data_IF_775207720134
#
_entry.id   IF_775207720134
#
_cell.length_a   1.000
_cell.length_b   1.000
_cell.length_c   1.000
_cell.angle_alpha   90.00
_cell.angle_beta   90.00
_cell.angle_gamma   90.00
#
_symmetry.space_group_name_H-M   'P 1'
#
loop_
_entity.id
_entity.type
_entity.pdbx_description
1 polymer ?
#
# COMPACT_ATOMS: atom_id res chain seq x y z
N UNK A 1 -2.40 12.07 3.35
CA UNK A 1 -1.50 12.34 2.44
C UNK A 1 -1.19 13.69 1.66
N UNK A 2 -0.42 14.07 1.49
CA UNK A 2 0.21 15.52 0.67
C UNK A 2 -0.22 15.43 -0.48
N UNK A 3 -0.73 16.57 -1.15
CA UNK A 3 -0.89 16.50 -2.27
C UNK A 3 0.05 16.33 -3.27
N UNK A 4 1.31 16.49 -2.80
CA UNK A 4 2.91 16.08 -3.21
C UNK A 4 3.05 14.71 -3.13
N UNK A 5 2.42 14.11 -2.04
CA UNK A 5 2.78 12.25 -1.47
C UNK A 5 1.53 11.48 -2.97
N UNK A 6 0.18 12.34 -3.39
CA UNK A 6 -0.44 11.92 -4.05
C UNK A 6 -0.23 11.60 -5.58
N UNK A 7 0.75 13.13 -5.95
CA UNK A 7 1.08 13.30 -7.50
C UNK A 7 2.01 12.05 -7.38
N UNK A 8 2.65 11.95 -6.48
CA UNK A 8 4.24 10.91 -6.76
C UNK A 8 3.78 9.40 -6.46
N UNK A 9 2.53 8.95 -6.12
CA UNK A 9 1.65 7.90 -6.36
C UNK A 9 1.03 7.85 -7.41
N UNK A 10 0.42 8.89 -7.87
CA UNK A 10 -0.25 8.99 -9.89
C UNK A 10 0.98 8.39 -10.52
N UNK A 11 2.49 8.44 -10.46
CA UNK A 11 3.55 8.49 -11.15
C UNK A 11 4.16 7.37 -10.84
N UNK A 12 4.08 6.64 -9.97
CA UNK A 12 4.82 5.42 -9.40
C UNK A 12 3.60 4.37 -10.02
N UNK A 13 2.03 4.36 -10.09
CA UNK A 13 1.29 4.13 -10.40
C UNK A 13 1.02 3.63 -12.40
N UNK A 14 1.04 5.01 -12.26
CA UNK A 14 1.18 5.03 -14.04
C UNK A 14 2.66 4.07 -15.01
N UNK A 15 3.43 4.10 -14.08
CA UNK A 15 5.04 3.67 -14.55
C UNK A 15 5.53 3.42 -15.81
N UNK A 16 5.82 2.40 -16.22
CA UNK A 16 6.18 2.09 -17.55
C UNK A 16 4.95 1.22 -17.99
N UNK A 17 4.42 1.42 -19.58
CA UNK A 17 3.29 0.40 -20.20
C UNK A 17 4.42 -1.15 -20.23
N UNK A 18 5.85 -1.19 -20.44
CA UNK A 18 6.54 -2.22 -20.41
C UNK A 18 6.76 -2.92 -19.39
N UNK A 19 6.16 -2.67 -17.77
CA UNK A 19 6.42 -3.06 -16.63
C UNK A 19 5.57 -2.89 -15.91
N UNK A 20 4.17 -2.80 -16.51
CA UNK A 20 2.81 -2.81 -15.83
C UNK A 20 2.52 -3.06 -14.47
N UNK A 21 2.97 -4.95 -14.21
CA UNK A 21 2.63 -5.92 -13.09
C UNK A 21 3.44 -5.16 -12.14
N UNK A 22 4.95 -4.46 -12.15
CA UNK A 22 5.88 -4.45 -11.37
C UNK A 22 5.29 -2.73 -10.72
N UNK A 23 4.91 -1.66 -11.95
CA UNK A 23 4.76 -0.37 -11.34
C UNK A 23 3.42 -0.71 -10.40
N UNK A 24 2.68 -1.46 -10.78
CA UNK A 24 1.43 -2.04 -9.93
C UNK A 24 1.98 -2.49 -8.38
N UNK A 25 2.91 -2.97 -8.27
CA UNK A 25 3.57 -3.97 -7.50
C UNK A 25 4.21 -3.10 -6.31
N UNK A 26 4.96 -2.14 -6.49
CA UNK A 26 5.64 -0.72 -6.44
C UNK A 26 4.24 0.54 -5.93
N UNK A 27 3.18 0.81 -6.61
CA UNK A 27 2.24 1.50 -6.02
C UNK A 27 1.32 0.94 -4.87
N UNK A 28 1.56 -0.35 -4.33
CA UNK A 28 0.64 -0.65 -3.50
C UNK A 28 1.55 -0.81 -2.38
N UNK A 29 2.91 -1.25 -2.36
CA UNK A 29 4.26 -0.50 -1.86
C UNK A 29 4.13 0.92 -1.37
N UNK A 30 4.33 1.58 -1.83
CA UNK A 30 4.29 2.92 -1.88
C UNK A 30 3.24 3.24 -0.98
N UNK A 31 1.83 2.89 -1.63
CA UNK A 31 0.42 3.06 -0.32
C UNK A 31 0.59 2.49 1.50
N UNK A 32 1.17 1.19 0.96
CA UNK A 32 1.41 0.63 2.43
C UNK A 32 2.49 1.30 2.99
N UNK A 33 3.02 2.14 2.64
CA UNK A 33 4.14 2.84 3.54
C UNK A 33 4.22 4.18 4.21
N UNK A 34 2.31 4.55 3.45
CA UNK A 34 2.30 5.51 3.58
C UNK A 34 0.40 5.48 4.40
N UNK A 35 0.05 4.56 4.32
CA UNK A 35 -1.20 4.22 5.34
C UNK A 35 -0.73 3.05 6.34
N UNK A 36 -0.09 2.20 6.31
CA UNK A 36 0.28 1.03 7.21
C UNK A 36 0.71 1.40 8.28
N UNK A 37 -0.23 1.79 9.54
CA UNK A 37 1.04 2.23 10.80
C UNK A 37 1.21 0.84 11.72
N UNK A 38 0.75 0.38 11.61
CA UNK A 38 0.86 -1.21 12.65
C UNK A 38 0.23 -2.32 12.02
N UNK A 39 0.95 -3.27 12.69
CA UNK A 39 0.48 -4.97 12.28
C UNK A 39 0.60 -5.51 13.72
N UNK A 40 -0.96 -6.22 13.74
CA UNK A 40 -1.27 -6.96 15.39
C UNK A 40 -1.36 -8.51 14.70
N UNK A 41 -0.51 -9.07 15.34
CA UNK A 41 0.12 -10.84 15.12
C UNK A 41 -0.34 -11.18 16.45
N UNK A 42 -1.43 -12.28 16.80
CA UNK A 42 -2.37 -12.61 18.13
C UNK A 42 -0.57 -13.39 19.10
N UNK A 43 -0.49 -12.85 19.94
CA UNK A 43 0.57 -13.70 21.39
C UNK A 43 1.74 -12.66 20.69
N UNK A 44 2.30 -11.86 19.77
CA UNK A 44 3.24 -10.90 19.59
C UNK A 44 3.08 -9.58 19.92
N UNK A 45 4.44 -8.75 19.82
CA UNK A 45 4.75 -7.23 19.99
C UNK A 45 3.93 -6.79 18.92
N UNK A 46 3.53 -5.96 18.90
CA UNK A 46 2.75 -5.14 17.70
C UNK A 46 4.07 -4.60 17.03
N UNK A 47 3.88 -4.86 15.13
CA UNK A 47 5.43 -4.04 14.71
C UNK A 47 4.60 -2.69 14.54
N UNK A 48 5.37 -1.83 14.40
CA UNK A 48 4.93 -0.52 14.40
C UNK A 48 6.21 0.72 13.50
N UNK A 49 7.59 -0.47 13.19
CA UNK A 49 8.55 0.26 12.81
C UNK A 49 8.36 -0.01 11.05
N UNK A 50 8.24 1.20 10.15
CA UNK A 50 7.63 1.13 8.98
C UNK A 50 8.52 -0.21 8.30
N UNK A 51 9.90 -0.11 8.10
CA UNK A 51 10.72 -1.18 7.75
C UNK A 51 10.55 -2.41 8.08
N UNK A 52 10.19 -2.75 9.22
CA UNK A 52 9.35 -3.81 9.92
C UNK A 52 7.83 -4.45 9.14
N UNK A 53 7.17 -3.33 9.36
CA UNK A 53 5.37 -3.51 8.18
C UNK A 53 6.11 -3.81 7.32
N UNK A 54 6.47 -3.00 6.17
CA UNK A 54 6.89 -3.61 5.26
C UNK A 54 7.60 -5.07 4.81
N UNK A 55 8.37 -5.60 5.21
CA UNK A 55 9.13 -6.83 5.35
C UNK A 55 7.83 -7.89 5.68
N UNK A 56 6.93 -7.37 6.60
CA UNK A 56 5.68 -8.16 6.77
C UNK A 56 4.51 -8.19 5.68
N UNK A 57 4.45 -7.06 5.49
CA UNK A 57 4.20 -7.02 3.90
C UNK A 57 4.41 -8.62 2.83
N UNK A 58 5.69 -7.70 2.93
CA UNK A 58 6.22 -8.44 1.27
C UNK A 58 5.87 -10.39 1.98
N UNK A 59 6.10 -10.76 2.87
CA UNK A 59 6.04 -11.78 3.58
C UNK A 59 4.50 -12.58 3.37
N UNK A 60 3.69 -11.83 3.51
CA UNK A 60 2.16 -11.98 3.38
C UNK A 60 1.90 -13.29 2.64
N UNK A 61 1.19 -13.36 2.99
CA UNK A 61 0.10 -14.50 1.90
C UNK A 61 -1.45 -13.48 0.97
N UNK A 62 -1.30 -14.36 -0.36
CA UNK A 62 -2.51 -13.74 -1.43
C UNK A 62 -3.48 -13.55 -0.56
N UNK A 63 -4.02 -13.95 0.37
CA UNK A 63 -5.26 -13.36 1.18
C UNK A 63 -5.02 -12.07 1.87
N UNK A 64 -4.22 -12.07 2.98
CA UNK A 64 -3.65 -10.98 3.22
C UNK A 64 -3.51 -10.07 2.58
N UNK A 65 -2.47 -9.86 1.34
CA UNK A 65 -2.32 -8.70 0.52
C UNK A 65 -4.20 -8.44 -0.25
N UNK A 66 -4.46 -9.29 -0.35
CA UNK A 66 -5.80 -8.98 -1.06
C UNK A 66 -6.65 -7.97 -0.33
N UNK A 67 -7.12 -8.75 1.14
CA UNK A 67 -7.29 -7.85 2.23
C UNK A 67 -7.04 -6.31 2.55
N UNK A 68 -5.58 -6.30 2.86
CA UNK A 68 -4.71 -5.09 2.76
C UNK A 68 -5.07 -4.43 1.54
N UNK A 69 -5.24 -4.51 0.26
CA UNK A 69 -5.91 -3.80 -0.63
C UNK A 69 -7.18 -3.87 -1.13
N UNK A 70 -7.72 -4.31 -0.21
CA UNK A 70 -9.19 -3.72 0.15
C UNK A 70 -9.63 -2.76 1.08
N UNK A 71 -8.85 -2.93 1.92
CA UNK A 71 -8.63 -1.82 3.18
C UNK A 71 -8.38 -0.14 2.74
N UNK A 72 -6.92 -0.40 1.79
CA UNK A 72 -6.72 0.95 0.45
C UNK A 72 -8.01 1.35 0.49
N UNK A 73 -8.75 0.30 -0.84
CA UNK A 73 -9.39 1.45 -1.99
C UNK A 73 -10.64 1.85 -0.85
N UNK A 74 -11.29 0.69 -0.19
CA UNK A 74 -11.90 1.92 0.87
C UNK A 74 -11.27 3.34 1.42
N UNK A 75 -10.24 2.86 1.77
CA UNK A 75 -9.35 4.43 2.47
C UNK A 75 -9.19 5.61 1.59
N UNK A 76 -8.65 4.90 0.19
CA UNK A 76 -8.78 6.21 -0.74
C UNK A 76 -9.86 6.25 -1.39
N UNK A 77 -11.12 5.64 -1.85
CA UNK A 77 -12.15 6.06 -2.01
C UNK A 77 -13.30 7.23 -0.76
N UNK A 78 -12.71 7.22 0.29
CA UNK A 78 -13.24 7.96 1.56
C UNK A 78 -12.24 9.33 1.46
N UNK A 79 -11.27 9.26 1.47
CA UNK A 79 -10.43 10.36 1.25
C UNK A 79 -9.55 11.24 0.70
N UNK A 80 -9.53 10.10 -0.66
CA UNK A 80 -8.59 10.82 -1.92
C UNK A 80 -9.55 9.99 -3.35
N UNK A 81 -10.80 10.43 -3.24
CA UNK A 81 -11.67 9.74 -4.61
C UNK A 81 -11.15 10.11 -5.68
N UNK A 82 -10.19 11.10 -5.90
CA UNK A 82 -9.67 11.35 -6.90
C UNK A 82 -8.51 10.70 -7.46
N UNK A 83 -7.84 9.41 -6.61
CA UNK A 83 -6.98 8.39 -7.16
C UNK A 83 -7.43 7.13 -7.25
N UNK A 84 -6.97 6.66 -8.40
CA UNK A 84 -6.86 5.49 -8.96
C UNK A 84 -6.69 4.32 -7.56
N UNK A 85 -7.40 3.54 -7.16
CA UNK A 85 -6.90 2.14 -6.37
C UNK A 85 -6.81 1.19 -6.97
N UNK A 86 -5.71 0.51 -6.48
CA UNK A 86 -4.84 -0.60 -6.74
C UNK A 86 -5.66 -2.01 -6.45
#
# INVERSE_FOLDING_TARGET
MTPSTRKEYAAVLAGSPLSQEDAWQRAVEFLFERLAVRWEIAGTEPITRQKELLARYRFAGVDERAWIRSAFREHLAEHFPELDAP
#
